data_IF_368049322826
#
_entry.id   IF_368049322826
#
_cell.length_a   1.000
_cell.length_b   1.000
_cell.length_c   1.000
_cell.angle_alpha   90.00
_cell.angle_beta   90.00
_cell.angle_gamma   90.00
#
_symmetry.space_group_name_H-M   'P 1'
#
loop_
_entity.id
_entity.type
_entity.pdbx_description
1 polymer ?
#
# COMPACT_ATOMS: atom_id res chain seq x y z
N UNK A 1 86.70 -12.42 -5.19
CA UNK A 1 86.02 -13.31 -5.09
C UNK A 1 85.07 -12.78 -3.74
N UNK A 2 83.56 -13.20 -4.41
CA UNK A 2 82.68 -13.62 -4.79
C UNK A 2 81.70 -12.62 -5.18
N UNK A 3 81.23 -12.86 -6.03
CA UNK A 3 80.10 -12.00 -6.99
C UNK A 3 78.61 -12.88 -6.39
N UNK A 4 77.64 -11.92 -5.86
CA UNK A 4 76.18 -12.45 -6.54
C UNK A 4 75.20 -12.29 -5.53
N UNK A 5 74.28 -11.49 -5.67
CA UNK A 5 72.43 -11.93 -5.46
C UNK A 5 72.27 -10.42 -5.48
N UNK A 6 71.61 -9.96 -6.33
CA UNK A 6 70.14 -8.85 -6.43
C UNK A 6 69.93 -9.23 -8.01
N UNK A 7 68.79 -9.86 -7.73
CA UNK A 7 67.81 -9.82 -8.47
C UNK A 7 66.40 -10.47 -8.08
N UNK A 8 65.72 -9.96 -7.24
CA UNK A 8 64.29 -10.92 -7.16
C UNK A 8 63.38 -9.97 -5.59
N UNK A 9 63.27 -8.69 -6.48
CA UNK A 9 62.47 -7.98 -5.60
C UNK A 9 61.58 -6.56 -6.02
N UNK A 10 61.25 -7.19 -7.66
CA UNK A 10 60.92 -6.43 -8.56
C UNK A 10 59.51 -7.38 -8.97
N UNK A 11 59.06 -7.97 -8.64
CA UNK A 11 57.75 -9.15 -9.54
C UNK A 11 56.65 -9.47 -8.68
N UNK A 12 56.93 -8.68 -7.28
CA UNK A 12 55.84 -8.75 -6.06
C UNK A 12 55.01 -7.39 -5.84
N UNK A 13 55.25 -6.29 -6.47
CA UNK A 13 54.39 -5.07 -6.34
C UNK A 13 53.56 -5.08 -7.25
N UNK A 14 53.51 -5.24 -8.56
CA UNK A 14 52.99 -5.38 -9.51
C UNK A 14 51.54 -6.64 -9.73
N UNK A 15 51.64 -7.22 -8.73
CA UNK A 15 50.57 -8.48 -8.52
C UNK A 15 49.79 -8.07 -7.35
N UNK A 16 50.07 -6.97 -6.37
CA UNK A 16 48.66 -6.68 -5.61
C UNK A 16 48.14 -5.50 -5.72
N UNK A 17 48.85 -4.59 -6.57
CA UNK A 17 47.63 -3.69 -7.04
C UNK A 17 46.94 -3.37 -8.00
N UNK A 18 46.72 -4.77 -9.24
CA UNK A 18 46.04 -5.05 -9.82
C UNK A 18 44.89 -6.13 -9.49
N UNK A 19 45.05 -6.54 -8.27
CA UNK A 19 44.03 -7.40 -7.67
C UNK A 19 43.25 -6.13 -6.78
N UNK A 20 44.07 -5.36 -6.11
CA UNK A 20 43.02 -4.19 -5.53
C UNK A 20 42.22 -3.25 -6.14
N UNK A 21 42.88 -3.12 -7.37
CA UNK A 21 41.43 -2.10 -8.86
C UNK A 21 40.42 -2.95 -8.87
N UNK A 22 41.18 -4.48 -9.17
CA UNK A 22 40.05 -5.20 -9.41
C UNK A 22 38.84 -5.79 -8.68
N UNK A 23 39.43 -5.44 -7.18
CA UNK A 23 38.15 -5.45 -6.28
C UNK A 23 37.52 -4.31 -6.10
N UNK A 24 38.34 -3.08 -5.99
CA UNK A 24 37.50 -1.65 -5.81
C UNK A 24 36.61 -1.66 -7.20
N UNK A 25 36.89 -2.02 -8.31
CA UNK A 25 36.07 -1.85 -9.87
C UNK A 25 35.00 -2.82 -9.88
N UNK A 26 34.94 -4.34 -8.59
CA UNK A 26 34.09 -5.14 -8.54
C UNK A 26 33.13 -4.80 -7.23
N UNK A 27 33.47 -3.81 -6.69
CA UNK A 27 32.69 -3.26 -5.16
C UNK A 27 32.03 -1.72 -6.58
N UNK A 28 32.61 -0.89 -6.51
CA UNK A 28 31.88 0.23 -7.88
C UNK A 28 31.15 -0.96 -8.70
N UNK A 29 31.78 -1.90 -9.47
CA UNK A 29 30.55 -2.65 -10.45
C UNK A 29 29.19 -3.06 -9.55
N UNK A 30 29.16 -3.53 -8.26
CA UNK A 30 28.34 -4.04 -7.53
C UNK A 30 27.70 -2.76 -7.04
N UNK A 31 28.37 -1.60 -6.37
CA UNK A 31 27.26 -0.60 -6.04
C UNK A 31 26.70 0.23 -7.34
N UNK A 32 27.22 0.09 -8.65
CA UNK A 32 26.86 0.72 -9.50
C UNK A 32 25.97 -0.11 -10.36
N UNK A 33 26.03 -1.84 -10.27
CA UNK A 33 24.92 -2.48 -10.77
C UNK A 33 23.38 -2.50 -9.83
N UNK A 34 23.82 -2.03 -8.24
CA UNK A 34 22.84 -1.92 -7.68
C UNK A 34 22.11 -0.59 -8.21
N UNK A 35 22.55 0.24 -8.83
CA UNK A 35 21.97 1.15 -9.49
C UNK A 35 21.90 1.33 -10.89
N UNK A 36 22.00 0.24 -11.55
CA UNK A 36 21.54 -0.71 -12.65
C UNK A 36 20.84 -1.01 -12.67
N UNK A 37 20.76 -1.60 -11.73
CA UNK A 37 19.05 -2.57 -11.66
C UNK A 37 17.92 -2.13 -12.00
N UNK A 38 17.58 -1.55 -13.41
CA UNK A 38 16.20 -0.81 -13.49
C UNK A 38 15.11 -1.57 -13.77
N UNK A 39 14.78 -1.33 -11.97
CA UNK A 39 14.20 -1.69 -11.21
C UNK A 39 12.83 -0.46 -11.99
N UNK A 40 11.45 -0.94 -12.11
CA UNK A 40 10.40 -0.70 -12.66
C UNK A 40 9.85 -0.42 -11.22
N UNK A 41 9.57 1.29 -11.14
CA UNK A 41 9.53 2.02 -10.15
C UNK A 41 8.16 1.29 -9.43
N UNK A 42 7.57 0.57 -9.24
CA UNK A 42 6.58 0.26 -8.53
C UNK A 42 5.98 0.51 -7.11
N UNK A 43 5.41 1.68 -6.55
CA UNK A 43 4.71 2.45 -5.68
C UNK A 43 2.94 1.62 -5.63
N UNK A 44 2.94 0.87 -4.78
CA UNK A 44 2.00 -0.19 -4.69
C UNK A 44 0.66 -0.13 -3.60
N UNK A 45 -0.53 0.65 -3.79
CA UNK A 45 -1.21 0.43 -2.61
C UNK A 45 -1.51 -0.98 -2.92
N UNK A 46 -1.62 -2.04 -2.19
CA UNK A 46 -1.56 -3.42 -2.32
C UNK A 46 -2.78 -3.83 -1.35
N UNK A 47 -3.44 -3.25 -0.51
CA UNK A 47 -4.52 -3.80 0.25
C UNK A 47 -5.85 -3.27 -0.23
N UNK A 48 -6.95 -3.60 -0.23
CA UNK A 48 -8.25 -3.54 -0.75
C UNK A 48 -9.00 -3.56 0.76
N UNK A 49 -8.93 -3.82 1.71
CA UNK A 49 -9.71 -3.93 3.18
C UNK A 49 -9.25 -3.01 4.44
N UNK A 50 -8.45 -1.95 3.78
CA UNK A 50 -7.60 -1.00 4.70
C UNK A 50 -8.34 -0.34 5.50
N UNK A 51 -9.96 0.52 4.88
CA UNK A 51 -11.08 1.49 5.52
C UNK A 51 -11.55 -0.20 5.49
N UNK A 52 -13.20 0.44 6.18
CA UNK A 52 -14.04 0.37 6.47
C UNK A 52 -15.03 0.98 6.60
N UNK A 53 -16.56 1.34 6.17
CA UNK A 53 -17.27 1.96 5.20
C UNK A 53 -18.67 1.87 6.29
N UNK A 54 -19.29 3.08 7.15
CA UNK A 54 -20.61 2.90 7.22
C UNK A 54 -20.21 3.19 9.12
N UNK A 55 -20.85 3.43 9.76
CA UNK A 55 -20.42 4.00 11.12
C UNK A 55 -20.64 2.23 11.62
N UNK A 56 -22.09 1.39 12.07
CA UNK A 56 -21.92 0.22 12.55
C UNK A 56 -20.98 -0.87 11.96
N UNK A 57 -21.02 -0.84 10.16
CA UNK A 57 -20.53 -1.88 9.36
C UNK A 57 -18.85 -1.37 9.83
N UNK A 58 -18.29 -0.51 10.00
CA UNK A 58 -16.70 -0.48 10.32
C UNK A 58 -16.74 -1.16 11.61
N UNK A 59 -17.88 -1.06 12.88
CA UNK A 59 -17.18 -1.91 14.03
C UNK A 59 -17.46 -3.21 13.90
N UNK A 60 -17.57 -3.24 13.14
CA UNK A 60 -18.35 -5.28 12.17
C UNK A 60 -16.89 -5.42 11.58
N UNK A 61 -15.97 -4.60 11.14
CA UNK A 61 -14.91 -4.80 10.43
C UNK A 61 -15.42 -5.16 8.48
N UNK A 62 -16.20 -4.56 7.96
CA UNK A 62 -16.62 -5.06 6.75
C UNK A 62 -17.45 -6.09 6.30
N UNK A 63 -17.89 -7.17 7.72
CA UNK A 63 -17.99 -8.60 7.86
C UNK A 63 -20.06 -8.47 7.26
N UNK A 64 -19.81 -7.39 7.00
CA UNK A 64 -22.02 -6.81 6.32
C UNK A 64 -22.35 -7.40 4.83
N UNK A 65 -21.28 -7.93 4.01
CA UNK A 65 -21.97 -8.27 2.53
C UNK A 65 -23.06 -8.79 2.39
N UNK A 66 -23.39 -9.64 3.57
CA UNK A 66 -24.87 -10.49 3.22
C UNK A 66 -25.68 -9.49 4.73
N UNK A 67 -25.21 -9.01 4.80
CA UNK A 67 -26.74 -8.44 6.39
C UNK A 67 -26.18 -6.59 6.47
N UNK A 68 -25.98 -6.10 4.89
CA UNK A 68 -25.93 -4.43 5.15
C UNK A 68 -27.10 -4.23 5.46
N UNK A 69 -28.04 -3.36 6.08
CA UNK A 69 -28.96 -2.89 6.57
C UNK A 69 -29.14 -1.64 7.09
N UNK A 70 -28.41 -0.83 6.23
CA UNK A 70 -27.93 0.66 6.43
C UNK A 70 -27.59 1.21 5.29
N UNK A 71 -27.37 2.57 5.14
CA UNK A 71 -26.85 2.61 3.83
C UNK A 71 -25.40 2.80 3.66
N UNK A 72 -24.47 2.14 4.10
CA UNK A 72 -23.68 1.34 3.89
C UNK A 72 -23.46 0.53 2.73
N UNK A 73 -24.46 -0.06 2.53
CA UNK A 73 -24.85 -1.01 1.69
C UNK A 73 -24.93 -0.70 0.28
N UNK A 74 -24.23 0.67 0.12
CA UNK A 74 -24.39 1.56 -1.07
C UNK A 74 -22.82 0.92 -1.37
N UNK A 75 -22.36 0.63 -0.76
CA UNK A 75 -20.67 -0.20 -1.01
C UNK A 75 -20.43 -1.90 -0.50
N UNK A 76 -21.45 -2.02 0.63
CA UNK A 76 -20.98 -3.69 0.81
C UNK A 76 -21.62 -4.58 0.09
N UNK A 77 -23.26 -3.72 -0.26
CA UNK A 77 -24.04 -4.89 -1.38
C UNK A 77 -25.39 -4.14 -1.68
N UNK A 78 -24.82 -3.25 -2.69
CA UNK A 78 -25.92 -2.50 -3.00
C UNK A 78 -27.37 -2.99 -3.10
N UNK A 79 -27.63 -4.18 -3.64
CA UNK A 79 -29.10 -5.11 -3.77
C UNK A 79 -29.77 -5.28 -2.08
N UNK A 80 -28.91 -4.73 -0.90
CA UNK A 80 -28.95 -4.93 0.23
C UNK A 80 -30.15 -3.56 0.78
N UNK A 81 -29.62 -2.47 -0.05
CA UNK A 81 -29.98 -1.09 0.16
C UNK A 81 -31.67 -1.03 -0.02
N UNK A 82 -32.30 -1.70 -0.65
CA UNK A 82 -33.33 -2.04 -1.27
C UNK A 82 -34.16 -2.36 0.23
N UNK A 83 -33.91 -3.56 0.88
CA UNK A 83 -34.33 -4.12 2.03
C UNK A 83 -33.89 -3.10 3.36
N UNK A 84 -32.92 -2.54 3.38
CA UNK A 84 -32.47 -1.71 4.68
C UNK A 84 -33.80 -0.99 5.46
N UNK A 85 -33.99 -1.22 6.83
CA UNK A 85 -35.05 -0.25 6.98
C UNK A 85 -35.40 0.89 7.76
N UNK A 86 -34.39 0.71 7.73
CA UNK A 86 -33.48 2.99 7.70
C UNK A 86 -32.84 3.04 7.04
N UNK A 87 -32.93 4.00 6.49
CA UNK A 87 -31.91 5.03 5.27
C UNK A 87 -31.76 6.12 5.76
N UNK A 88 -31.00 6.23 6.35
CA UNK A 88 -30.69 7.65 7.08
C UNK A 88 -29.23 8.52 6.32
N UNK A 89 -28.97 9.53 6.59
CA UNK A 89 -27.94 10.32 6.26
C UNK A 89 -26.56 9.58 7.09
N UNK A 90 -25.28 9.30 6.90
CA UNK A 90 -24.25 8.74 7.28
C UNK A 90 -22.98 9.28 7.00
N UNK A 91 -22.60 9.01 8.25
CA UNK A 91 -21.06 9.65 8.16
C UNK A 91 -20.16 8.79 9.07
N UNK A 92 -18.97 8.23 8.76
CA UNK A 92 -18.19 7.48 9.52
C UNK A 92 -16.63 7.90 8.87
N UNK A 93 -15.41 7.75 9.88
CA UNK A 93 -14.46 8.25 9.88
C UNK A 93 -13.57 7.52 10.62
N UNK A 94 -12.26 7.61 11.05
CA UNK A 94 -11.68 7.12 11.64
C UNK A 94 -11.15 8.67 11.98
N UNK A 95 -11.15 8.90 13.16
CA UNK A 95 -10.77 10.33 14.26
C UNK A 95 -9.20 9.95 14.32
N UNK A 96 -9.50 9.36 14.93
CA UNK A 96 -7.49 8.96 15.00
C UNK A 96 -6.81 7.57 14.03
N UNK A 97 -5.57 8.01 13.88
CA UNK A 97 -5.39 6.40 13.56
C UNK A 97 -3.61 6.86 14.09
N UNK A 98 -2.94 6.14 14.61
CA UNK A 98 -1.52 6.26 15.06
C UNK A 98 -1.23 4.55 14.60
N UNK A 99 -0.08 4.43 12.82
CA UNK A 99 0.36 3.26 12.80
C UNK A 99 1.96 3.93 12.65
N UNK A 100 2.82 2.76 12.61
CA UNK A 100 4.14 2.20 12.91
C UNK A 100 4.48 1.42 11.79
N UNK A 101 5.63 1.12 10.95
CA UNK A 101 6.44 0.32 10.04
C UNK A 101 7.49 0.59 10.77
N UNK A 102 8.23 -0.90 11.31
CA UNK A 102 9.24 -1.04 11.67
C UNK A 102 10.45 -2.38 10.69
N UNK A 103 11.28 -1.73 10.36
CA UNK A 103 12.28 -2.64 9.78
C UNK A 103 13.00 -3.37 10.52
N UNK A 104 12.84 -4.28 11.79
CA UNK A 104 13.87 -4.59 12.19
C UNK A 104 14.98 -5.29 11.78
N UNK A 105 16.56 -5.03 12.41
CA UNK A 105 17.87 -4.92 11.94
C UNK A 105 17.50 -4.56 10.31
N UNK A 106 17.12 -3.36 9.94
CA UNK A 106 16.89 -2.98 8.32
C UNK A 106 18.16 -1.89 8.15
N UNK A 107 19.00 -1.05 9.15
CA UNK A 107 19.98 -1.33 8.98
C UNK A 107 21.71 -1.79 9.05
N UNK A 108 21.38 -3.01 9.89
CA UNK A 108 22.57 -3.88 10.08
C UNK A 108 21.71 -4.44 11.42
N UNK A 109 22.62 -5.23 11.87
CA UNK A 109 22.37 -5.87 13.28
C UNK A 109 22.05 -5.35 15.02
N UNK A 110 20.66 -4.65 14.92
CA UNK A 110 20.61 -4.00 16.30
C UNK A 110 20.37 -2.46 15.56
N UNK A 111 20.41 -2.32 14.24
CA UNK A 111 19.50 -0.96 13.92
C UNK A 111 18.57 -1.33 12.93
N UNK A 112 17.51 -0.74 13.55
CA UNK A 112 15.81 -0.94 13.27
C UNK A 112 15.76 0.39 12.49
N UNK A 113 15.17 0.42 11.45
CA UNK A 113 14.55 1.70 10.19
C UNK A 113 13.32 1.53 10.67
N UNK A 114 12.54 2.66 11.16
CA UNK A 114 11.04 3.22 11.42
C UNK A 114 10.49 4.11 10.86
N UNK A 115 9.41 4.36 11.02
CA UNK A 115 8.01 5.27 10.32
C UNK A 115 7.14 5.26 11.37
N UNK A 116 6.84 6.15 11.93
CA UNK A 116 5.46 6.27 12.30
C UNK A 116 4.74 7.78 12.13
N UNK A 117 3.35 7.31 12.01
CA UNK A 117 2.39 8.12 11.36
C UNK A 117 1.16 8.59 12.51
N UNK A 118 0.48 9.89 12.40
CA UNK A 118 -0.82 10.03 12.91
C UNK A 118 -1.53 10.09 12.23
N UNK A 119 -2.85 9.78 11.65
CA UNK A 119 -3.81 10.70 11.19
C UNK A 119 -5.21 10.64 11.18
N UNK A 120 -6.07 11.70 10.66
CA UNK A 120 -7.57 11.22 10.64
C UNK A 120 -7.87 10.55 9.10
N UNK A 121 -9.06 9.98 8.99
CA UNK A 121 -8.89 9.27 7.32
C UNK A 121 -10.68 9.42 7.53
N UNK A 122 -11.18 10.08 6.37
CA UNK A 122 -12.67 9.98 5.96
C UNK A 122 -12.65 8.62 5.12
N UNK A 123 -13.85 7.71 6.28
CA UNK A 123 -14.36 6.78 5.65
C UNK A 123 -15.63 6.98 4.52
N UNK A 124 -17.11 7.11 5.25
CA UNK A 124 -18.14 7.20 4.03
C UNK A 124 -18.72 8.39 4.74
N UNK A 125 -19.07 8.59 3.57
CA UNK A 125 -20.67 9.99 3.58
C UNK A 125 -21.81 9.36 2.07
N UNK A 126 -22.99 9.07 2.80
CA UNK A 126 -23.74 8.62 2.07
C UNK A 126 -25.22 9.36 2.56
N UNK A 127 -25.94 9.14 1.23
CA UNK A 127 -27.22 9.75 1.66
C UNK A 127 -28.13 9.29 0.98
N UNK A 128 -29.45 8.87 1.14
CA UNK A 128 -30.67 8.50 0.48
C UNK A 128 -30.90 9.80 -0.23
N UNK A 129 -31.27 9.50 -1.61
CA UNK A 129 -31.90 10.64 -2.41
C UNK A 129 -33.29 10.01 -2.45
N UNK A 130 -33.67 9.17 -3.13
CA UNK A 130 -34.85 8.92 -3.23
C UNK A 130 -35.44 7.39 -3.09
N UNK A 131 -36.58 7.05 -1.89
CA UNK A 131 -37.39 6.21 -1.18
C UNK A 131 -38.42 5.78 -2.33
N UNK A 132 -38.90 4.73 -2.43
CA UNK A 132 -39.73 4.07 -3.39
C UNK A 132 -39.96 4.98 -4.62
N UNK A 133 -38.62 4.38 -5.52
CA UNK A 133 -38.44 4.49 -7.16
C UNK A 133 -39.05 3.89 -7.54
N UNK A 134 -39.63 3.90 -8.87
CA UNK A 134 -40.55 2.63 -9.43
C UNK A 134 -41.43 1.35 -8.57
N UNK A 135 -41.77 1.83 -7.34
CA UNK A 135 -42.25 1.48 -6.40
C UNK A 135 -41.43 0.88 -5.25
N UNK A 136 -40.71 -0.23 -5.53
CA UNK A 136 -39.79 -0.28 -4.40
C UNK A 136 -38.10 -0.15 -4.86
N UNK A 137 -38.41 0.56 -5.35
CA UNK A 137 -36.58 1.39 -5.84
C UNK A 137 -35.94 2.27 -4.88
N UNK A 138 -35.01 1.84 -4.36
CA UNK A 138 -33.96 3.14 -3.49
C UNK A 138 -33.30 3.42 -4.47
N UNK A 139 -32.70 4.92 -4.31
CA UNK A 139 -31.70 6.17 -5.06
C UNK A 139 -30.68 6.78 -3.57
N UNK A 140 -29.68 6.37 -4.10
CA UNK A 140 -28.87 6.77 -2.98
C UNK A 140 -27.49 7.07 -3.60
N UNK A 141 -26.77 7.99 -2.87
CA UNK A 141 -25.25 8.41 -3.11
C UNK A 141 -24.63 8.46 -2.29
N UNK A 142 -22.99 7.70 -2.44
CA UNK A 142 -22.43 7.83 -1.11
C UNK A 142 -20.62 8.76 -1.72
N UNK A 143 -20.27 9.04 -1.33
CA UNK A 143 -19.10 9.19 -1.53
C UNK A 143 -17.84 8.45 -0.26
N UNK A 144 -16.85 8.15 -0.75
CA UNK A 144 -15.61 7.22 0.27
C UNK A 144 -14.50 7.70 -0.24
N UNK A 145 -13.34 7.13 0.82
CA UNK A 145 -12.26 7.20 0.47
C UNK A 145 -12.03 5.85 0.72
N UNK A 146 -11.61 5.17 -0.97
CA UNK A 146 -11.08 3.92 -1.08
C UNK A 146 -9.85 3.32 -0.32
N UNK A 147 -8.74 4.08 -0.31
CA UNK A 147 -7.09 4.20 -0.23
C UNK A 147 -6.87 5.29 0.04
N UNK A 148 -5.72 5.34 1.06
CA UNK A 148 -5.05 6.88 1.40
C UNK A 148 -3.96 6.40 1.81
N UNK A 149 -2.96 6.89 1.70
CA UNK A 149 -1.84 7.18 2.39
C UNK A 149 -0.68 7.42 2.45
N UNK A 150 -0.13 8.23 3.04
CA UNK A 150 1.33 9.11 3.30
C UNK A 150 2.47 7.77 3.75
N UNK A 151 3.77 7.65 3.36
CA UNK A 151 4.50 7.34 3.27
C UNK A 151 6.17 8.00 3.42
N UNK A 152 7.16 7.84 4.80
CA UNK A 152 8.21 8.37 4.45
C UNK A 152 9.13 7.26 5.51
N UNK A 153 9.84 6.42 4.52
CA UNK A 153 10.85 5.72 4.92
C UNK A 153 11.94 6.35 4.95
N UNK A 154 13.34 6.46 5.85
CA UNK A 154 14.28 6.84 5.40
C UNK A 154 15.48 5.92 6.26
N UNK A 155 16.82 6.38 6.19
CA UNK A 155 17.56 5.47 6.62
C UNK A 155 19.37 5.77 6.64
N UNK A 156 20.03 6.10 7.44
CA UNK A 156 21.37 6.56 7.43
C UNK A 156 22.15 5.41 7.98
N UNK A 157 23.19 4.82 7.55
CA UNK A 157 23.97 4.40 7.35
C UNK A 157 25.42 4.27 7.60
N UNK A 158 26.01 4.50 8.39
CA UNK A 158 27.62 4.91 8.22
C UNK A 158 28.66 3.89 8.89
N UNK A 159 29.17 3.30 8.28
CA UNK A 159 30.20 2.20 8.42
C UNK A 159 31.44 3.22 8.75
N UNK A 160 32.49 3.05 9.34
CA UNK A 160 33.79 3.75 10.00
C UNK A 160 34.56 2.65 10.43
N UNK A 161 35.99 2.89 9.97
CA UNK A 161 37.19 1.73 11.16
C UNK A 161 36.91 0.78 11.43
N UNK A 162 36.53 0.00 12.40
CA UNK A 162 36.85 -1.00 13.23
C UNK A 162 34.78 -1.61 12.25
N UNK A 163 34.03 -1.01 12.28
CA UNK A 163 32.82 -1.85 11.70
C UNK A 163 32.96 -2.18 9.83
N UNK A 164 34.25 -1.47 9.27
CA UNK A 164 34.56 -2.06 8.20
C UNK A 164 34.86 -3.57 7.64
N UNK A 165 34.58 -4.27 7.20
CA UNK A 165 35.42 -5.54 7.48
C UNK A 165 36.96 -5.19 6.46
N UNK A 166 38.15 -5.66 7.47
CA UNK A 166 39.35 -5.70 7.30
C UNK A 166 40.30 -5.99 5.32
N UNK A 167 39.21 -7.14 5.00
CA UNK A 167 39.93 -6.99 3.62
C UNK A 167 39.22 -6.07 2.58
N UNK A 168 38.53 -5.07 2.94
CA UNK A 168 38.17 -4.12 2.21
C UNK A 168 38.63 -2.86 2.65
N UNK A 169 39.30 -2.06 1.55
CA UNK A 169 40.22 -0.60 1.17
C UNK A 169 39.60 0.07 1.70
N UNK A 170 38.82 0.46 2.61
CA UNK A 170 38.14 1.17 2.66
C UNK A 170 38.09 2.07 4.06
N UNK A 171 37.70 3.02 4.30
CA UNK A 171 37.83 3.62 5.59
C UNK A 171 36.49 4.43 6.39
N UNK A 172 35.30 5.20 4.76
CA UNK A 172 34.37 5.54 5.57
C UNK A 172 33.19 5.25 3.90
N UNK A 173 32.10 5.07 5.20
CA UNK A 173 31.00 4.22 4.09
C UNK A 173 29.53 4.94 4.89
N UNK A 174 29.06 5.80 4.09
CA UNK A 174 28.05 6.71 4.38
C UNK A 174 26.67 6.27 3.24
N UNK A 175 25.70 6.00 3.77
CA UNK A 175 24.42 5.85 2.98
C UNK A 175 23.39 6.40 3.54
N UNK A 176 22.31 7.11 2.68
CA UNK A 176 21.18 7.36 2.91
C UNK A 176 20.45 6.93 1.79
N UNK A 177 18.80 6.07 2.57
CA UNK A 177 18.17 6.09 1.61
C UNK A 177 17.03 6.69 1.99
N UNK A 178 16.03 6.92 1.30
CA UNK A 178 14.80 7.93 1.70
C UNK A 178 13.63 7.44 0.45
N UNK A 179 12.53 7.11 0.92
CA UNK A 179 11.65 7.12 0.36
C UNK A 179 10.58 7.70 0.69
N UNK A 180 9.57 8.56 0.03
CA UNK A 180 8.54 9.14 0.32
C UNK A 180 7.43 9.19 -0.66
N UNK A 181 6.41 8.76 0.02
CA UNK A 181 5.02 8.18 -1.19
C UNK A 181 4.06 9.15 -0.35
N UNK A 182 2.68 9.30 -1.05
CA UNK A 182 1.61 9.77 -1.01
C UNK A 182 0.83 9.09 -2.19
N UNK A 183 -0.22 9.08 -1.82
CA UNK A 183 -1.45 8.00 -2.26
C UNK A 183 -3.10 8.74 -1.66
N UNK A 184 -3.69 9.22 -2.45
CA UNK A 184 -5.61 9.21 -2.01
C UNK A 184 -6.01 8.16 -3.49
N UNK A 185 -7.29 7.61 -2.72
CA UNK A 185 -8.35 6.71 -4.27
C UNK A 185 -9.60 7.15 -3.61
N UNK A 186 -10.26 8.24 -3.94
CA UNK A 186 -11.72 8.35 -3.90
C UNK A 186 -12.86 8.39 -4.83
N UNK A 187 -14.00 7.42 -4.35
CA UNK A 187 -15.48 7.36 -5.10
C UNK A 187 -16.32 8.14 -4.61
N UNK A 188 -17.18 8.27 -5.79
CA UNK A 188 -18.26 8.76 -5.92
C UNK A 188 -19.74 7.97 -6.22
N UNK A 189 -20.10 7.54 -5.80
CA UNK A 189 -21.22 6.26 -6.64
C UNK A 189 -22.79 7.17 -6.49
N UNK A 190 -23.23 6.77 -7.16
CA UNK A 190 -24.62 6.39 -7.25
C UNK A 190 -25.13 5.23 -7.38
N UNK A 191 -26.21 4.70 -6.23
CA UNK A 191 -26.65 3.11 -6.22
C UNK A 191 -28.00 3.70 -6.25
N UNK A 192 -28.07 2.14 -7.15
CA UNK A 192 -29.79 2.09 -7.40
C UNK A 192 -30.13 0.78 -6.87
N UNK A 193 -31.29 0.19 -6.18
CA UNK A 193 -31.79 -0.93 -5.34
C UNK A 193 -33.06 -1.17 -5.51
N UNK A 194 -33.25 -2.60 -6.17
CA UNK A 194 -35.07 -2.55 -6.03
C UNK A 194 -34.89 -3.86 -5.26
N UNK A 195 -36.33 -3.86 -4.39
CA UNK A 195 -37.08 -5.05 -3.89
C UNK A 195 -37.44 -5.54 -4.63
N UNK A 196 -37.57 -7.30 -4.56
CA UNK A 196 -38.28 -8.57 -5.33
C UNK A 196 -39.28 -9.20 -3.75
N UNK A 197 -40.23 -8.29 -3.62
CA UNK A 197 -40.65 -8.75 -2.13
C UNK A 197 -40.11 -8.57 -1.35
N UNK A 198 -40.76 -9.27 -0.34
CA UNK A 198 -40.14 -8.79 1.15
C UNK A 198 -38.49 -9.99 2.13
N UNK A 199 -37.84 -10.71 0.47
CA UNK A 199 -36.89 -11.69 0.71
C UNK A 199 -35.98 -11.35 -0.05
N UNK A 200 -35.93 -10.07 -1.34
CA UNK A 200 -35.00 -10.53 -2.26
C UNK A 200 -34.70 -9.10 -2.60
N UNK A 201 -33.14 -8.70 -2.62
CA UNK A 201 -32.95 -7.61 -3.74
C UNK A 201 -31.92 -7.43 -4.48
N UNK A 202 -32.12 -6.62 -5.51
CA UNK A 202 -30.99 -6.61 -6.36
C UNK A 202 -30.66 -5.11 -6.50
N UNK A 203 -29.41 -4.54 -6.61
CA UNK A 203 -28.66 -3.08 -6.94
C UNK A 203 -27.34 -3.05 -7.77
N UNK A 204 -27.21 -1.72 -8.21
CA UNK A 204 -25.83 -1.31 -8.76
C UNK A 204 -25.36 -0.21 -8.10
N UNK A 205 -24.35 -0.03 -8.09
CA UNK A 205 -23.22 1.36 -7.48
C UNK A 205 -22.95 1.44 -8.76
N UNK A 206 -22.86 2.80 -9.47
CA UNK A 206 -22.14 3.56 -10.22
C UNK A 206 -21.34 3.87 -9.75
N UNK A 207 -20.03 4.01 -9.61
CA UNK A 207 -18.63 4.90 -9.15
C UNK A 207 -17.91 5.30 -10.77
N UNK A 208 -17.56 6.84 -10.18
CA UNK A 208 -16.83 7.54 -10.62
C UNK A 208 -15.60 7.51 -9.21
N UNK A 209 -14.33 7.19 -10.16
CA UNK A 209 -13.43 7.54 -9.10
C UNK A 209 -11.98 8.00 -9.80
N UNK A 210 -11.54 8.57 -8.56
CA UNK A 210 -10.20 9.79 -9.05
C UNK A 210 -9.71 9.25 -7.96
N UNK A 211 -7.73 9.17 -8.48
CA UNK A 211 -6.65 8.44 -7.78
C UNK A 211 -5.34 9.71 -8.05
N UNK A 212 -4.88 10.02 -7.06
CA UNK A 212 -3.64 11.11 -6.95
C UNK A 212 -2.57 10.39 -6.30
N UNK A 213 -1.11 10.39 -6.94
CA UNK A 213 -0.46 9.32 -6.48
C UNK A 213 1.07 10.43 -6.51
N UNK A 214 1.93 10.42 -5.58
CA UNK A 214 3.30 10.83 -5.71
C UNK A 214 4.00 9.81 -5.07
N UNK A 215 5.13 9.85 -5.95
CA UNK A 215 6.76 9.22 -5.11
C UNK A 215 7.80 9.86 -5.27
N UNK A 216 8.86 9.84 -4.24
CA UNK A 216 9.79 10.46 -4.56
C UNK A 216 11.42 9.10 -3.93
N UNK A 217 12.06 8.96 -4.45
CA UNK A 217 13.25 7.64 -3.97
C UNK A 217 14.07 8.10 -4.11
N UNK A 218 15.19 8.75 -3.24
CA UNK A 218 16.80 9.30 -3.00
C UNK A 218 17.09 8.01 -2.55
N UNK A 219 18.50 7.44 -3.00
CA UNK A 219 19.87 7.10 -2.44
C UNK A 219 20.88 8.01 -2.88
N UNK A 220 21.56 7.93 -2.21
CA UNK A 220 22.88 8.76 -1.46
C UNK A 220 24.06 7.36 -0.72
N UNK A 221 24.95 7.61 -2.02
CA UNK A 221 25.94 6.46 -1.10
C UNK A 221 27.49 7.54 -1.34
N UNK A 222 28.26 7.42 -0.43
CA UNK A 222 29.63 7.98 -0.14
C UNK A 222 30.36 6.99 0.42
N UNK A 223 31.45 7.29 -0.13
CA UNK A 223 32.61 5.87 0.31
C UNK A 223 34.26 6.64 0.11
N UNK A 224 34.72 6.28 0.95
CA UNK A 224 36.17 6.79 1.28
C UNK A 224 37.21 5.94 1.15
N UNK A 225 38.02 5.81 0.19
CA UNK A 225 38.88 4.77 0.06
C UNK A 225 40.18 4.76 1.30
N UNK A 226 40.68 3.95 1.45
CA UNK A 226 42.26 3.91 2.17
C UNK A 226 43.79 4.84 1.99
N UNK A 227 42.99 5.09 0.52
CA UNK A 227 44.28 5.85 -0.44
C UNK A 227 43.73 7.61 0.12
N UNK A 228 42.24 7.76 0.57
CA UNK A 228 41.89 9.22 0.23
C UNK A 228 40.98 9.39 -0.75
N UNK A 229 41.29 8.55 -1.49
CA UNK A 229 40.16 8.43 -2.95
C UNK A 229 38.70 8.31 -2.12
N UNK A 230 37.88 9.20 -3.17
CA UNK A 230 36.34 8.92 -3.09
C UNK A 230 34.92 8.85 -3.90
N UNK A 231 33.87 8.05 -3.68
CA UNK A 231 32.89 8.51 -4.98
C UNK A 231 32.19 8.46 -4.28
N UNK A 232 31.28 9.39 -4.70
CA UNK A 232 29.70 10.19 -4.07
C UNK A 232 28.56 9.27 -5.36
N UNK A 233 27.55 8.81 -5.25
CA UNK A 233 26.44 8.18 -5.83
C UNK A 233 25.24 8.71 -5.57
N UNK A 234 24.57 9.53 -6.07
CA UNK A 234 22.77 9.68 -5.97
C UNK A 234 22.08 9.40 -6.95
N UNK A 235 21.23 8.81 -6.84
CA UNK A 235 20.22 8.30 -7.69
C UNK A 235 18.72 8.99 -6.87
N UNK A 236 18.12 9.73 -7.84
CA UNK A 236 16.69 9.99 -7.08
C UNK A 236 15.87 9.57 -8.53
N UNK A 237 14.75 9.31 -8.10
CA UNK A 237 13.68 8.94 -8.68
C UNK A 237 12.27 9.89 -8.17
N UNK A 238 11.36 10.23 -8.69
CA UNK A 238 9.99 11.02 -8.65
C UNK A 238 9.11 10.89 -9.54
N UNK A 239 7.98 9.93 -9.08
CA UNK A 239 7.11 9.83 -10.25
C UNK A 239 5.71 10.78 -9.43
N UNK A 240 4.48 10.93 -10.41
CA UNK A 240 3.29 11.58 -10.01
C UNK A 240 2.71 11.57 -11.20
N UNK A 241 1.01 11.11 -10.54
CA UNK A 241 0.04 10.87 -11.01
C UNK A 241 -1.20 10.97 -10.90
N UNK A 242 -2.01 11.61 -11.48
CA UNK A 242 -3.56 11.52 -11.52
C UNK A 242 -4.76 11.27 -12.59
N UNK A 243 -5.51 10.20 -11.75
CA UNK A 243 -5.98 9.65 -12.94
C UNK A 243 -7.59 9.70 -12.28
N UNK A 244 -8.81 9.54 -13.61
CA UNK A 244 -10.33 9.36 -13.36
C UNK A 244 -10.51 8.58 -14.10
N UNK A 245 -11.18 7.30 -13.07
CA UNK A 245 -12.08 6.12 -13.84
C UNK A 245 -13.46 6.45 -13.63
N UNK A 246 -14.20 5.10 -14.01
CA UNK A 246 -15.17 4.49 -13.91
C UNK A 246 -15.45 2.59 -13.64
N UNK A 247 -16.36 2.48 -12.51
CA UNK A 247 -16.75 1.04 -12.16
C UNK A 247 -18.10 0.86 -12.07
N UNK A 248 -18.17 -0.47 -12.21
CA UNK A 248 -19.85 -0.66 -11.51
C UNK A 248 -19.74 -1.88 -10.15
N UNK A 249 -20.65 -1.99 -9.60
CA UNK A 249 -20.57 -2.73 -8.65
C UNK A 249 -21.78 -2.94 -8.47
N UNK A 250 -21.52 -4.37 -8.69
CA UNK A 250 -23.66 -5.14 -8.53
C UNK A 250 -23.83 -6.23 -7.54
N UNK A 251 -25.13 -6.16 -6.76
CA UNK A 251 -25.28 -6.74 -5.12
C UNK A 251 -26.48 -7.32 -5.50
N UNK A 252 -26.56 -8.40 -4.93
CA UNK A 252 -27.90 -9.16 -4.93
C UNK A 252 -27.96 -9.70 -3.51
N UNK A 253 -28.86 -9.44 -2.20
CA UNK A 253 -29.68 -9.89 -1.32
C UNK A 253 -30.95 -10.61 -1.06
N UNK A 254 -31.05 -11.33 0.27
CA UNK A 254 -31.92 -12.57 -0.01
C UNK A 254 -31.17 -12.52 1.74
N UNK A 255 -32.80 -12.36 2.41
CA UNK A 255 -33.16 -12.73 3.75
C UNK A 255 -34.31 -13.64 3.95
N UNK A 256 -34.28 -14.66 4.97
CA UNK A 256 -35.37 -16.05 5.07
C UNK A 256 -35.08 -15.86 6.27
N UNK A 257 -35.99 -15.55 7.14
CA UNK A 257 -36.38 -15.73 8.69
C UNK A 257 -34.49 -14.64 9.53
N UNK A 258 -33.97 -15.75 10.56
CA UNK A 258 -33.12 -15.50 10.64
C UNK A 258 -31.65 -15.82 10.36
N UNK A 259 -31.44 -15.72 9.28
CA UNK A 259 -30.48 -16.09 7.71
C UNK A 259 -30.97 -14.95 7.40
N UNK A 260 -29.56 -13.96 6.93
CA UNK A 260 -29.35 -13.18 5.92
C UNK A 260 -28.30 -13.51 4.79
N UNK A 261 -28.18 -13.25 3.22
CA UNK A 261 -26.75 -13.57 2.84
C UNK A 261 -27.06 -12.53 1.44
N UNK A 262 -25.45 -12.34 1.16
CA UNK A 262 -25.16 -11.46 -0.38
C UNK A 262 -24.24 -11.81 -0.81
N UNK A 263 -24.45 -11.81 -2.35
CA UNK A 263 -23.40 -11.41 -2.86
C UNK A 263 -23.02 -10.34 -3.87
N UNK A 264 -21.56 -9.99 -4.02
CA UNK A 264 -21.04 -8.77 -5.05
C UNK A 264 -20.41 -9.09 -5.93
N UNK A 265 -20.05 -8.29 -7.03
CA UNK A 265 -19.80 -8.54 -8.18
C UNK A 265 -18.86 -7.00 -8.30
N UNK A 266 -17.60 -6.90 -8.42
CA UNK A 266 -16.89 -5.01 -8.67
C UNK A 266 -16.36 -5.52 -10.09
N UNK A 267 -16.84 -4.61 -10.74
CA UNK A 267 -16.08 -4.76 -12.63
C UNK A 267 -14.21 -4.45 -12.14
N UNK A 268 -13.55 -4.77 -13.42
CA UNK A 268 -12.84 -4.20 -13.42
C UNK A 268 -12.69 -2.23 -13.49
N UNK A 269 -11.76 -1.26 -13.61
CA UNK A 269 -11.82 -0.28 -13.64
C UNK A 269 -11.73 0.36 -15.02
N UNK A 270 -13.09 0.88 -15.88
CA UNK A 270 -12.30 1.70 -17.19
C UNK A 270 -11.83 2.78 -16.61
N UNK A 271 -10.81 3.24 -17.72
CA UNK A 271 -9.79 4.60 -17.51
C UNK A 271 -11.07 5.41 -18.37
N UNK A 272 -10.86 6.63 -17.58
CA UNK A 272 -11.59 7.87 -18.42
C UNK A 272 -10.38 8.91 -18.71
N UNK A 273 -9.54 9.35 -17.88
CA UNK A 273 -8.83 10.49 -18.01
C UNK A 273 -7.51 10.14 -17.03
N UNK A 274 -6.17 10.56 -17.39
CA UNK A 274 -4.70 10.84 -16.68
C UNK A 274 -3.48 11.09 -17.46
N UNK A 275 -3.08 11.98 -16.69
CA UNK A 275 -1.67 12.61 -16.58
C UNK A 275 -0.76 12.33 -15.31
N UNK A 276 0.90 12.93 -15.94
CA UNK A 276 1.33 12.20 -15.07
C UNK A 276 2.86 13.04 -15.56
N UNK A 277 3.61 13.16 -14.82
CA UNK A 277 5.08 13.21 -14.94
C UNK A 277 6.32 12.17 -13.72
N UNK A 278 7.52 12.14 -14.76
CA UNK A 278 8.65 11.06 -14.33
C UNK A 278 9.29 11.89 -14.26
N UNK A 279 10.51 12.23 -13.22
CA UNK A 279 11.96 12.94 -13.15
C UNK A 279 12.89 11.57 -12.11
N UNK A 280 14.01 11.55 -13.30
CA UNK A 280 14.76 10.81 -13.05
C UNK A 280 16.55 11.79 -12.63
N UNK A 281 17.48 11.83 -12.00
CA UNK A 281 18.58 12.41 -11.71
C UNK A 281 19.35 10.77 -11.45
N UNK A 282 20.65 10.71 -12.07
CA UNK A 282 21.54 10.20 -11.41
C UNK A 282 22.69 10.66 -11.99
N UNK A 283 24.10 10.81 -10.93
CA UNK A 283 25.26 11.27 -10.44
C UNK A 283 26.08 10.87 -9.61
N UNK A 284 26.74 10.40 -10.76
CA UNK A 284 27.79 9.44 -9.93
C UNK A 284 29.58 9.64 -10.05
N UNK A 285 30.15 9.98 -9.47
CA UNK A 285 31.57 10.42 -9.20
C UNK A 285 32.35 9.54 -8.57
N UNK A 286 33.90 9.13 -9.31
CA UNK A 286 34.59 8.49 -8.66
C UNK A 286 35.84 8.77 -9.48
N UNK A 287 36.79 8.34 -8.80
CA UNK A 287 38.34 9.01 -9.18
C UNK A 287 39.07 9.06 -10.78
N UNK A 288 38.23 8.10 -11.48
CA UNK A 288 38.15 7.48 -12.49
C UNK A 288 37.44 7.36 -14.02
N UNK A 289 35.74 8.04 -12.88
CA UNK A 289 34.68 7.59 -13.90
C UNK A 289 33.60 8.90 -13.35
N UNK A 290 32.95 9.16 -14.16
CA UNK A 290 31.66 9.91 -13.93
C UNK A 290 29.91 9.62 -15.13
N UNK A 291 29.24 9.57 -13.95
CA UNK A 291 28.18 9.45 -14.94
C UNK A 291 27.00 10.63 -14.33
N UNK A 292 26.10 11.11 -15.39
CA UNK A 292 25.39 11.95 -15.43
C UNK A 292 24.06 11.55 -16.14
N UNK A 293 23.17 11.33 -15.52
CA UNK A 293 21.69 11.29 -16.28
C UNK A 293 20.93 12.00 -15.39
N UNK A 294 20.22 12.98 -16.23
CA UNK A 294 19.09 13.75 -15.82
C UNK A 294 18.04 13.85 -16.79
N UNK A 295 16.51 13.64 -16.33
CA UNK A 295 15.81 13.95 -17.07
C UNK A 295 14.27 14.23 -16.72
N UNK A 296 13.43 15.04 -17.10
CA UNK A 296 12.01 15.17 -16.69
C UNK A 296 11.21 14.70 -17.64
N UNK A 297 10.19 14.27 -17.82
CA UNK A 297 8.95 14.37 -18.57
C UNK A 297 7.77 14.50 -18.01
N UNK A 298 7.53 15.60 -18.65
CA UNK A 298 6.14 16.04 -18.15
C UNK A 298 4.50 15.40 -19.07
N UNK A 299 3.08 15.75 -18.71
CA UNK A 299 2.46 15.80 -19.74
C UNK A 299 2.52 13.95 -19.88
N UNK A 300 2.39 13.12 -19.79
CA UNK A 300 2.61 11.93 -19.79
C UNK A 300 1.03 10.90 -19.56
N UNK A 301 0.61 10.36 -20.70
CA UNK A 301 -0.62 9.54 -19.98
C UNK A 301 -0.50 8.82 -19.42
N UNK A 302 -1.49 8.58 -18.31
CA UNK A 302 -1.20 8.27 -16.85
C UNK A 302 -2.79 7.11 -17.05
N UNK A 303 -2.23 5.74 -16.79
CA UNK A 303 -3.19 4.74 -16.53
C UNK A 303 -3.78 4.00 -15.19
N UNK A 304 -4.46 4.29 -14.12
CA UNK A 304 -4.40 3.27 -12.97
C UNK A 304 -5.78 1.91 -13.21
N UNK A 305 -5.65 1.02 -13.02
CA UNK A 305 -6.98 0.17 -12.95
C UNK A 305 -6.92 -1.02 -11.63
N UNK A 306 -8.29 -1.17 -11.30
CA UNK A 306 -8.52 -1.80 -10.23
C UNK A 306 -9.28 -2.97 -10.49
N UNK A 307 -8.73 -4.08 -10.12
CA UNK A 307 -9.16 -5.41 -10.77
C UNK A 307 -11.00 -6.04 -10.35
N UNK A 308 -11.24 -7.04 -11.02
CA UNK A 308 -12.30 -7.74 -10.43
C UNK A 308 -12.48 -8.16 -9.57
N UNK A 309 -13.58 -7.77 -8.38
CA UNK A 309 -13.43 -8.62 -7.22
C UNK A 309 -15.08 -9.33 -7.20
N UNK A 310 -15.16 -10.54 -6.40
CA UNK A 310 -16.03 -10.89 -6.28
C UNK A 310 -16.25 -11.25 -4.22
N UNK A 311 -17.68 -10.99 -4.18
CA UNK A 311 -17.94 -11.01 -2.39
C UNK A 311 -18.69 -11.43 -1.84
N UNK A 312 -18.37 -12.28 -0.89
CA UNK A 312 -19.97 -12.99 -0.45
C UNK A 312 -19.82 -13.12 0.93
N UNK A 313 -21.06 -12.88 1.76
CA UNK A 313 -21.47 -13.02 2.76
C UNK A 313 -22.87 -13.56 3.14
N UNK A 314 -22.91 -13.70 4.57
CA UNK A 314 -23.68 -14.82 5.59
C UNK A 314 -24.20 -13.18 7.10
N UNK A 315 -25.28 -13.52 7.46
CA UNK A 315 -25.71 -12.63 8.90
C UNK A 315 -26.89 -13.60 9.43
N UNK A 316 -26.76 -14.07 11.04
CA UNK A 316 -27.37 -14.78 11.29
C UNK A 316 -27.99 -14.41 12.71
N UNK A 317 -29.42 -14.00 13.11
CA UNK A 317 -29.77 -13.70 14.11
C UNK A 317 -30.13 -14.83 14.95
N UNK A 318 -29.40 -14.40 16.51
CA UNK A 318 -29.40 -15.49 17.37
C UNK A 318 -30.15 -15.25 18.63
N UNK A 319 -31.29 -13.96 18.71
CA UNK A 319 -32.41 -13.59 19.74
C UNK A 319 -31.65 -12.27 19.83
N UNK A 320 -30.78 -11.62 20.80
CA UNK A 320 -29.98 -10.72 21.26
C UNK A 320 -28.77 -10.29 20.29
N UNK A 321 -27.98 -11.30 20.06
CA UNK A 321 -26.77 -11.95 19.09
C UNK A 321 -27.13 -12.08 17.60
N UNK A 322 -26.24 -11.09 16.89
CA UNK A 322 -26.33 -11.17 15.70
C UNK A 322 -24.77 -11.41 15.26
N UNK A 323 -24.51 -12.20 14.05
CA UNK A 323 -23.23 -13.00 13.82
C UNK A 323 -23.24 -13.04 12.46
N UNK A 324 -21.82 -12.78 11.97
CA UNK A 324 -21.40 -12.13 10.23
C UNK A 324 -20.30 -12.44 10.21
N UNK A 325 -20.25 -13.30 8.82
CA UNK A 325 -19.30 -13.14 7.84
C UNK A 325 -19.35 -12.69 6.60
N UNK A 326 -17.84 -12.24 6.20
CA UNK A 326 -18.18 -12.03 4.25
C UNK A 326 -16.73 -12.17 4.34
N UNK A 327 -16.67 -12.83 3.19
CA UNK A 327 -15.17 -13.08 2.25
C UNK A 327 -14.83 -11.96 0.56
N UNK A 328 -14.10 -11.68 0.35
CA UNK A 328 -13.69 -11.13 -0.95
C UNK A 328 -13.12 -11.59 -1.85
N UNK A 329 -12.99 -12.29 -2.98
CA UNK A 329 -11.63 -12.26 -3.70
C UNK A 329 -11.35 -11.25 -4.92
N UNK A 330 -10.03 -10.77 -4.91
CA UNK A 330 -10.08 -9.68 -5.88
C UNK A 330 -8.76 -10.38 -6.79
N UNK A 331 -9.11 -10.25 -8.16
CA UNK A 331 -8.21 -10.73 -9.35
C UNK A 331 -6.94 -10.00 -9.20
N UNK A 332 -6.20 -10.83 -10.01
CA UNK A 332 -4.82 -10.18 -10.12
C UNK A 332 -4.75 -9.41 -11.16
N UNK A 333 -3.68 -8.32 -11.28
CA UNK A 333 -3.71 -7.22 -11.63
C UNK A 333 -2.41 -7.48 -12.77
N UNK A 334 -1.91 -8.08 -14.43
CA UNK A 334 -0.94 -8.38 -14.77
C UNK A 334 0.14 -6.77 -15.07
N UNK A 335 1.44 -7.23 -15.04
CA UNK A 335 2.50 -5.88 -15.12
C UNK A 335 1.72 -5.31 -16.02
N UNK A 336 1.67 -3.59 -15.88
CA UNK A 336 1.65 -2.77 -17.23
C UNK A 336 1.95 -1.60 -16.17
N UNK A 337 2.63 -0.44 -17.61
CA UNK A 337 2.83 0.69 -16.72
C UNK A 337 2.16 1.42 -16.52
N UNK A 338 1.69 1.92 -15.57
CA UNK A 338 0.89 3.16 -15.22
C UNK A 338 1.37 4.67 -15.70
N UNK A 339 2.55 5.29 -15.80
CA UNK A 339 3.22 6.07 -16.59
C UNK A 339 4.53 5.74 -17.81
N UNK A 340 4.51 5.58 -19.06
CA UNK A 340 5.30 5.18 -19.68
C UNK A 340 6.43 6.48 -20.19
N UNK A 341 7.34 6.69 -19.29
CA UNK A 341 8.90 7.52 -19.82
C UNK A 341 9.09 7.18 -21.10
N UNK A 342 9.18 6.17 -21.47
CA UNK A 342 10.38 5.55 -22.34
C UNK A 342 11.86 5.76 -22.11
N UNK A 343 12.54 4.98 -22.93
CA UNK A 343 14.22 5.68 -22.56
C UNK A 343 14.71 6.86 -23.13
N UNK A 344 15.62 7.31 -22.42
CA UNK A 344 16.69 8.28 -22.97
C UNK A 344 17.75 8.34 -22.05
N UNK A 345 18.90 9.07 -22.89
CA UNK A 345 20.29 8.62 -23.07
C UNK A 345 20.99 9.17 -21.83
N UNK A 346 21.67 8.92 -21.18
CA UNK A 346 22.44 9.67 -20.22
C UNK A 346 23.51 11.06 -20.78
N UNK A 347 23.70 11.73 -19.93
CA UNK A 347 24.21 13.12 -20.44
C UNK A 347 26.12 12.59 -20.41
N UNK A 348 26.55 11.41 -19.60
CA UNK A 348 27.90 10.85 -19.42
C UNK A 348 27.83 9.82 -18.79
N UNK A 349 28.12 8.79 -19.35
CA UNK A 349 28.56 8.40 -20.79
C UNK A 349 27.01 7.98 -21.89
N UNK A 350 27.59 9.13 -22.93
CA UNK A 350 26.17 8.89 -24.01
C UNK A 350 25.86 8.25 -24.51
N UNK A 351 26.55 7.11 -24.25
CA UNK A 351 26.08 5.25 -24.67
C UNK A 351 24.78 4.34 -23.85
N UNK A 352 24.59 5.24 -22.47
CA UNK A 352 23.65 5.13 -21.54
C UNK A 352 22.65 4.87 -21.63
N UNK A 353 21.83 3.80 -21.69
CA UNK A 353 19.91 4.13 -21.86
C UNK A 353 19.36 3.99 -20.69
N UNK A 354 18.38 4.63 -20.08
CA UNK A 354 17.83 4.24 -19.16
C UNK A 354 16.51 4.33 -19.04
N UNK A 355 15.59 3.48 -18.74
CA UNK A 355 14.12 3.63 -19.04
C UNK A 355 13.01 3.60 -17.70
N UNK A 356 12.28 4.78 -17.30
CA UNK A 356 11.70 4.86 -15.94
C UNK A 356 10.13 5.42 -16.52
N UNK A 357 9.54 3.80 -16.57
CA UNK A 357 8.47 3.72 -16.39
C UNK A 357 7.77 3.11 -15.28
N UNK A 358 6.80 4.05 -15.08
CA UNK A 358 6.17 3.56 -13.31
C UNK A 358 5.02 2.38 -13.54
N UNK A 359 5.92 0.98 -13.24
CA UNK A 359 4.87 0.05 -13.26
C UNK A 359 4.05 -0.53 -12.34
N UNK A 360 2.72 -1.28 -12.24
CA UNK A 360 1.99 -1.26 -11.38
C UNK A 360 1.83 -3.39 -11.77
N UNK A 361 1.76 -3.97 -10.82
CA UNK A 361 1.36 -5.46 -10.79
C UNK A 361 0.33 -5.87 -9.58
N UNK A 362 -0.17 -6.45 -9.44
CA UNK A 362 -1.16 -6.54 -8.04
C UNK A 362 -1.44 -8.30 -8.27
N UNK A 363 -0.74 -9.21 -7.61
CA UNK A 363 -1.56 -10.70 -7.41
C UNK A 363 -2.73 -10.75 -6.65
N UNK A 364 -3.18 -11.78 -6.76
CA UNK A 364 -4.35 -12.14 -6.22
C UNK A 364 -5.09 -11.92 -4.99
N UNK A 365 -5.99 -11.45 -4.12
CA UNK A 365 -6.28 -11.41 -2.84
C UNK A 365 -7.61 -11.99 -2.35
N UNK A 366 -7.55 -12.43 -1.05
CA UNK A 366 -8.37 -12.84 -0.75
C UNK A 366 -8.68 -12.88 0.58
N UNK A 367 -9.95 -11.74 1.30
CA UNK A 367 -9.62 -11.26 2.10
C UNK A 367 -11.09 -11.96 3.39
N UNK A 368 -11.54 -11.69 4.58
CA UNK A 368 -12.43 -12.38 5.26
C UNK A 368 -12.54 -11.66 6.59
N UNK A 369 -13.77 -11.46 6.72
CA UNK A 369 -14.13 -10.82 8.34
C UNK A 369 -15.33 -11.64 8.69
N UNK A 370 -15.18 -12.01 10.23
CA UNK A 370 -16.05 -12.07 11.27
C UNK A 370 -16.67 -11.23 11.83
N UNK A 371 -17.95 -10.99 11.72
CA UNK A 371 -18.03 -9.77 13.63
C UNK A 371 -19.43 -10.64 14.08
N UNK A 372 -19.56 -10.18 15.20
CA UNK A 372 -20.96 -10.18 16.47
C UNK A 372 -20.83 -8.79 17.01
N UNK A 373 -22.34 -8.96 16.94
CA UNK A 373 -22.90 -7.64 17.80
C UNK A 373 -24.03 -8.00 18.54
N UNK A 374 -24.04 -7.84 19.38
CA UNK A 374 -24.82 -7.80 20.76
C UNK A 374 -25.85 -6.59 21.44
N UNK A 375 -27.31 -6.87 20.76
CA UNK A 375 -28.18 -5.19 21.98
C UNK A 375 -28.27 -5.73 23.22
N UNK A 376 -27.56 -5.08 24.05
CA UNK A 376 -27.80 -5.37 25.12
C UNK A 376 -28.91 -4.45 25.89
N UNK A 377 -29.57 -2.92 25.32
CA UNK A 377 -30.65 -2.51 25.39
C UNK A 377 -30.91 -2.18 23.83
N UNK A 378 -32.44 -1.52 24.09
CA UNK A 378 -33.23 -0.80 22.79
C UNK A 378 -32.06 0.25 22.09
N UNK A 379 -31.41 0.95 22.87
CA UNK A 379 -30.50 2.08 22.22
C UNK A 379 -29.20 1.92 22.46
N UNK A 380 -28.64 0.50 23.01
CA UNK A 380 -27.31 0.26 22.90
C UNK A 380 -26.78 -1.15 22.35
N UNK A 381 -25.88 -0.96 21.57
CA UNK A 381 -25.45 -2.60 20.53
C UNK A 381 -24.32 -2.39 21.26
N UNK A 382 -23.02 -3.11 21.40
CA UNK A 382 -21.67 -3.40 21.35
C UNK A 382 -21.73 -4.93 20.04
N UNK A 383 -20.43 -4.22 19.57
CA UNK A 383 -19.82 -5.00 18.48
C UNK A 383 -18.55 -5.63 18.93
N UNK A 384 -17.74 -6.73 18.34
CA UNK A 384 -16.67 -6.91 18.15
C UNK A 384 -16.49 -7.93 16.78
N UNK A 385 -15.43 -7.53 15.96
CA UNK A 385 -15.08 -8.34 14.73
C UNK A 385 -13.45 -8.50 14.44
N UNK A 386 -13.20 -9.24 13.73
CA UNK A 386 -12.08 -9.57 13.20
C UNK A 386 -12.13 -10.03 11.60
N UNK A 387 -11.16 -9.29 10.91
CA UNK A 387 -10.82 -9.33 9.59
C UNK A 387 -9.42 -8.80 9.00
N UNK A 388 -8.48 -9.76 7.66
CA UNK A 388 -7.82 -9.56 7.05
C UNK A 388 -7.67 -8.25 6.08
N UNK A 389 -6.56 -7.68 5.80
CA UNK A 389 -6.13 -6.94 4.80
C UNK A 389 -5.48 -7.56 4.01
N UNK A 390 -4.89 -8.77 3.48
CA UNK A 390 -3.74 -8.97 2.74
C UNK A 390 -3.30 -8.84 1.88
N UNK A 391 -2.08 -8.77 1.19
CA UNK A 391 -1.52 -7.56 0.73
C UNK A 391 -1.44 -8.63 -0.59
N UNK A 392 -2.29 -7.92 -1.85
CA UNK A 392 -1.92 -8.45 -4.12
C UNK A 392 -0.20 -7.65 -3.82
N UNK A 393 0.72 -7.71 -3.24
CA UNK A 393 1.75 -7.60 -3.75
C UNK A 393 2.43 -8.58 -4.40
N UNK A 394 3.37 -9.00 -5.69
CA UNK A 394 3.74 -9.57 -5.63
C UNK A 394 5.24 -10.06 -5.63
N UNK A 395 5.53 -11.07 -5.11
CA UNK A 395 7.38 -11.26 -4.95
C UNK A 395 8.05 -11.41 -6.20
N UNK A 396 7.24 -11.29 -7.56
CA UNK A 396 8.14 -11.73 -8.85
C UNK A 396 8.49 -10.30 -9.56
N UNK A 397 8.35 -9.26 -8.96
CA UNK A 397 8.60 -7.83 -9.43
C UNK A 397 9.95 -7.24 -8.82
N UNK A 398 11.19 -7.50 -9.60
CA UNK A 398 12.60 -6.93 -9.30
C UNK A 398 12.48 -6.52 -8.23
N UNK A 399 13.49 -6.77 -7.00
CA UNK A 399 13.27 -6.40 -6.18
C UNK A 399 13.57 -5.00 -5.33
N UNK A 400 13.70 -3.75 -6.38
CA UNK A 400 14.46 -2.29 -6.26
C UNK A 400 13.27 -1.10 -5.92
N UNK A 401 11.57 -2.28 -5.28
CA UNK A 401 11.08 -0.89 -4.74
C UNK A 401 10.47 -1.48 -3.26
N UNK A 402 11.27 -0.68 -2.65
CA UNK A 402 10.97 -0.65 -1.15
C UNK A 402 9.07 -0.59 -0.84
N UNK A 403 8.61 -1.45 -0.80
CA UNK A 403 7.05 -1.68 -0.77
C UNK A 403 7.20 -1.05 0.36
N UNK A 404 6.30 -0.35 1.47
CA UNK A 404 6.51 0.22 2.66
C UNK A 404 5.47 -0.80 3.75
N UNK A 405 4.31 -1.88 2.72
CA UNK A 405 3.77 -2.28 3.55
C UNK A 405 3.63 -3.86 2.71
N UNK A 406 4.99 -5.13 2.52
CA UNK A 406 4.95 -6.41 1.85
C UNK A 406 4.07 -6.90 2.78
N UNK A 407 3.71 -7.08 4.04
CA UNK A 407 2.88 -7.86 4.82
C UNK A 407 1.50 -7.99 4.96
N UNK A 408 0.94 -9.14 5.38
CA UNK A 408 -0.64 -9.27 5.63
C UNK A 408 -0.78 -8.15 6.86
N UNK A 409 -2.12 -7.80 6.78
CA UNK A 409 -2.74 -7.22 7.67
C UNK A 409 -3.98 -7.66 8.62
N UNK A 410 -3.70 -8.43 10.20
CA UNK A 410 -4.70 -8.74 10.75
C UNK A 410 -5.29 -7.17 11.40
N UNK A 411 -6.86 -7.30 11.63
CA UNK A 411 -7.70 -6.35 12.33
C UNK A 411 -8.15 -6.65 13.45
N UNK A 412 -8.71 -6.24 14.85
CA UNK A 412 -9.31 -6.64 15.23
C UNK A 412 -10.21 -5.23 16.25
N UNK A 413 -11.43 -5.34 15.73
CA UNK A 413 -12.49 -4.23 15.79
C UNK A 413 -13.17 -4.29 17.60
N UNK A 414 -13.57 -3.36 18.28
CA UNK A 414 -14.40 -3.34 19.66
C UNK A 414 -15.05 -1.95 19.38
N UNK A 415 -16.33 -2.27 19.64
CA UNK A 415 -17.37 -0.52 20.09
C UNK A 415 -18.37 -0.71 20.22
N UNK A 416 -19.13 0.07 20.60
CA UNK A 416 -20.40 0.19 20.54
C UNK A 416 -21.32 1.26 19.75
N UNK A 417 -22.55 0.96 19.59
CA UNK A 417 -23.38 2.24 19.07
C UNK A 417 -24.54 2.38 20.13
N UNK A 418 -25.24 3.86 20.06
CA UNK A 418 -25.90 4.42 21.09
C UNK A 418 -26.73 5.26 20.16
N UNK A 419 -28.03 4.99 20.58
CA UNK A 419 -29.19 5.69 20.02
C UNK A 419 -29.68 6.58 20.73
N UNK A 420 -29.52 8.10 20.76
CA UNK A 420 -29.43 9.49 21.39
C UNK A 420 -30.79 9.86 20.33
N UNK A 421 -31.74 9.80 20.58
CA UNK A 421 -33.31 10.70 19.84
C UNK A 421 -32.78 10.18 18.41
N UNK A 422 -32.95 11.03 17.30
CA UNK A 422 -33.18 10.46 15.99
C UNK A 422 -31.32 10.22 15.29
N UNK A 423 -30.53 10.22 16.11
CA UNK A 423 -29.03 10.25 15.76
C UNK A 423 -28.74 8.67 16.22
N UNK A 424 -27.90 7.52 15.44
CA UNK A 424 -27.07 6.67 16.26
C UNK A 424 -25.61 7.49 16.02
N UNK A 425 -25.02 6.98 17.09
CA UNK A 425 -23.76 7.67 17.53
C UNK A 425 -22.98 6.32 18.01
N UNK A 426 -22.08 6.19 16.83
CA UNK A 426 -20.84 4.82 17.30
C UNK A 426 -19.42 5.23 17.76
N UNK A 427 -19.36 4.54 18.42
CA UNK A 427 -17.90 4.52 18.88
C UNK A 427 -17.28 3.58 19.23
N UNK A 428 -15.52 3.34 18.73
CA UNK A 428 -15.14 2.13 18.80
C UNK A 428 -13.65 2.72 18.37
N UNK A 429 -12.84 1.11 18.63
CA UNK A 429 -11.43 1.22 18.98
C UNK A 429 -10.73 -0.61 17.99
N UNK A 430 -9.75 -0.03 17.18
CA UNK A 430 -9.24 -0.95 16.11
C UNK A 430 -7.50 -1.21 16.73
N UNK A 431 -7.32 -2.61 16.35
CA UNK A 431 -5.63 -2.62 16.34
C UNK A 431 -5.46 -3.83 15.36
N UNK A 432 -4.34 -3.33 14.57
CA UNK A 432 -4.09 -4.01 13.27
C UNK A 432 -2.84 -4.27 13.43
N UNK A 433 -2.29 -5.07 12.83
CA UNK A 433 -0.66 -6.08 12.65
C UNK A 433 -0.31 -6.59 11.99
N UNK A 434 0.90 -6.70 11.92
CA UNK A 434 1.34 -7.38 10.15
C UNK A 434 2.66 -7.58 10.58
N UNK A 435 3.45 -8.90 9.94
CA UNK A 435 4.48 -9.04 9.97
C UNK A 435 5.25 -10.16 8.86
N UNK A 436 6.45 -9.24 8.19
CA UNK A 436 7.32 -9.60 7.00
C UNK A 436 7.87 -10.30 6.57
N UNK A 437 9.28 -10.99 6.82
CA UNK A 437 10.21 -11.26 6.49
C UNK A 437 10.95 -10.62 5.38
N UNK A 438 12.29 -9.56 4.90
CA UNK A 438 12.40 -9.35 4.14
C UNK A 438 14.36 -8.63 4.01
N UNK A 439 14.37 -8.78 2.86
CA UNK A 439 16.45 -9.13 2.86
C UNK A 439 16.41 -7.66 3.20
N UNK A 440 18.08 -7.45 4.00
CA UNK A 440 18.42 -6.08 4.42
C UNK A 440 18.93 -5.77 3.57
N UNK A 441 18.88 -4.03 3.59
CA UNK A 441 19.54 -3.27 2.52
C UNK A 441 20.73 -3.23 2.88
N UNK A 442 21.37 -3.86 3.91
CA UNK A 442 22.73 -3.82 3.87
C UNK A 442 23.54 -5.46 3.67
N UNK A 443 22.47 -6.05 3.15
CA UNK A 443 22.85 -7.66 2.50
C UNK A 443 22.90 -6.88 0.85
N UNK A 444 22.48 -5.78 0.52
CA UNK A 444 23.61 -5.29 -0.59
C UNK A 444 24.96 -4.77 -0.71
N UNK A 445 25.23 -5.06 0.42
CA UNK A 445 26.52 -4.26 0.82
C UNK A 445 27.68 -5.41 0.79
N UNK A 446 26.92 -6.20 1.80
CA UNK A 446 28.25 -7.67 2.61
C UNK A 446 27.28 -8.54 1.34
N UNK A 447 28.47 -9.40 1.11
CA UNK A 447 28.49 -10.95 0.10
C UNK A 447 28.38 -11.96 2.09
N UNK A 448 26.91 -12.74 2.31
CA UNK A 448 26.92 -13.61 3.04
C UNK A 448 26.96 -13.03 4.68
N UNK A 449 26.04 -13.10 5.82
CA UNK A 449 26.00 -13.89 6.92
C UNK A 449 24.52 -14.02 6.61
N UNK A 450 23.79 -15.60 6.85
CA UNK A 450 22.63 -16.32 6.74
C UNK A 450 22.03 -16.25 7.85
N UNK A 451 22.60 -15.54 8.42
CA UNK A 451 22.02 -16.20 10.39
C UNK A 451 21.07 -14.87 10.73
N UNK A 452 21.26 -13.30 9.74
CA UNK A 452 20.42 -12.50 10.26
C UNK A 452 19.59 -11.90 9.16
N UNK A 453 18.05 -11.95 9.44
CA UNK A 453 17.06 -11.27 8.73
C UNK A 453 16.35 -10.63 8.81
N UNK A 454 16.09 -9.68 8.34
CA UNK A 454 15.19 -8.15 8.42
C UNK A 454 13.70 -8.38 8.45
N UNK A 455 12.62 -7.78 9.89
CA UNK A 455 11.88 -8.30 9.52
C UNK A 455 10.74 -6.91 9.25
N UNK A 456 9.87 -6.71 8.81
CA UNK A 456 8.85 -5.81 8.68
C UNK A 456 7.62 -5.79 9.83
N UNK A 457 7.27 -4.82 10.53
CA UNK A 457 6.46 -5.43 11.94
C UNK A 457 5.40 -3.77 11.70
N UNK A 458 4.88 -4.21 11.64
CA UNK A 458 3.41 -3.26 11.33
C UNK A 458 2.77 -3.19 12.64
N UNK A 459 2.43 -1.97 13.42
CA UNK A 459 1.21 -1.95 14.49
C UNK A 459 0.26 -0.83 14.11
N UNK A 460 -0.74 -0.93 14.02
CA UNK A 460 -1.70 0.52 13.91
C UNK A 460 -2.96 0.51 15.22
N UNK A 461 -3.00 1.49 15.82
CA UNK A 461 -4.36 1.98 16.34
C UNK A 461 -4.96 2.57 15.93
N UNK A 462 -6.17 2.37 15.83
CA UNK A 462 -7.58 3.22 15.48
C UNK A 462 -8.58 3.61 16.41
N UNK A 463 -9.09 4.60 16.13
CA UNK A 463 -10.44 5.16 17.33
C UNK A 463 -11.63 5.73 16.07
N UNK A 464 -12.70 5.10 16.03
CA UNK A 464 -13.77 4.84 15.38
C UNK A 464 -14.58 5.85 15.52
N UNK A 465 -15.33 6.57 14.86
CA UNK A 465 -16.46 7.48 14.87
C UNK A 465 -17.37 7.64 14.06
N UNK A 466 -18.42 7.65 14.12
CA UNK A 466 -19.37 7.55 13.03
C UNK A 466 -20.59 8.04 13.79
N UNK A 467 -21.48 8.73 12.68
CA UNK A 467 -23.06 9.12 13.12
C UNK A 467 -24.18 8.60 12.03
N UNK A 468 -25.09 8.44 12.44
CA UNK A 468 -26.22 8.32 11.40
C UNK A 468 -27.58 9.67 11.89
N UNK A 469 -28.30 9.57 10.88
CA UNK A 469 -29.01 10.55 11.41
C UNK A 469 -30.50 10.61 10.31
N UNK A 470 -31.38 10.08 10.90
CA UNK A 470 -32.46 9.72 10.58
C UNK A 470 -33.17 10.83 9.68
N UNK A 471 -33.70 11.21 8.83
CA UNK A 471 -34.27 12.23 7.91
C UNK A 471 -35.51 12.49 7.35
N UNK A 472 -36.40 11.35 8.12
CA UNK A 472 -37.77 11.33 8.59
C UNK A 472 -38.35 12.53 8.69
#
# INVERSE_FOLDING_TARGET
>A
MPHSVQTSRRIKIIGGTLCVWARAAFLLVVCVAVLFVTGKATAQDAHYWTFQYGPRSSLLGGAVIGSANDISATFYNPGALSQAEVLTFAVSTDIFERSSVVLENGGGEGVDLGTSRTGTWPGLVAVPIKKNLFGSGVLAYSMLTRTQGNQNLGGIVILSGEDIPEDVDLDDIAGEVRFEGSFSDIWAGLSYSHAFGSHFGLGVTWYGAARSQSRRRLTLSQVIATDHSGSINLFMTNGRYSTIRTLFKFGAFAAFGPVTGGLTLTTPSIHIAGSGRVGFNVSSFAPDSVSLATNVRTDLPATYKTPLSVGGGLGLQLGKARLYASAEWFDRIDPYSVLQAGDFRAQEPEDVVFTVDVVHALDEVFNWAVGAEYAFSSNVNGHLSYYTDNTGLTDNIERTDLSIQPFDINNAIFGADFIVGPVLVTLGGGYGWGRKEAERLTDLLRQQDEDFRATFVYRSFRLLFGFEIDLN
#
